data_IF_429349111195
#
_entry.id   IF_429349111195
#
_cell.length_a   1.000
_cell.length_b   1.000
_cell.length_c   1.000
_cell.angle_alpha   90.00
_cell.angle_beta   90.00
_cell.angle_gamma   90.00
#
_symmetry.space_group_name_H-M   'P 1'
#
loop_
_entity.id
_entity.type
_entity.pdbx_description
1 polymer ?
#
# COMPACT_ATOMS: atom_id res chain seq x y z
N UNK A 1 -23.84 18.89 1.05
CA UNK A 1 -23.80 17.77 0.23
C UNK A 1 -22.74 17.46 -0.45
N UNK A 2 -21.37 18.18 -0.16
CA UNK A 2 -19.74 17.67 -0.63
C UNK A 2 -19.62 16.72 0.02
N UNK A 3 -19.77 16.91 1.58
CA UNK A 3 -19.02 15.55 1.57
C UNK A 3 -19.40 14.04 1.61
N UNK A 4 -20.98 13.65 1.89
CA UNK A 4 -21.10 12.65 1.04
C UNK A 4 -20.77 11.65 -0.23
N UNK A 5 -20.70 13.09 -0.97
CA UNK A 5 -19.69 12.75 -2.73
C UNK A 5 -18.37 12.52 -2.17
N UNK A 6 -17.56 13.29 -1.60
CA UNK A 6 -16.86 12.77 -1.13
C UNK A 6 -15.60 10.81 -1.41
N UNK A 7 -16.88 10.70 0.34
CA UNK A 7 -16.90 9.54 0.56
C UNK A 7 -17.06 8.40 -0.35
N UNK A 8 -18.09 8.81 -1.08
CA UNK A 8 -18.65 7.85 -2.73
C UNK A 8 -17.52 7.79 -3.09
N UNK A 9 -16.98 8.70 -4.13
CA UNK A 9 -15.78 8.91 -4.60
C UNK A 9 -14.76 8.17 -3.80
N UNK A 10 -14.31 8.53 -3.31
CA UNK A 10 -13.21 7.49 -2.32
C UNK A 10 -13.62 6.06 -2.37
N UNK A 11 -14.53 5.46 -1.76
CA UNK A 11 -15.09 4.02 -1.80
C UNK A 11 -15.09 3.39 -2.85
N UNK A 12 -16.08 4.42 -4.37
CA UNK A 12 -15.93 3.45 -5.89
C UNK A 12 -14.27 3.63 -6.66
N UNK A 13 -13.44 4.09 -5.85
CA UNK A 13 -12.12 4.18 -6.14
C UNK A 13 -11.82 3.04 -6.09
N UNK A 14 -11.27 2.97 -4.40
CA UNK A 14 -10.77 1.74 -3.18
C UNK A 14 -11.54 0.59 -4.41
N UNK A 15 -12.54 0.33 -4.14
CA UNK A 15 -13.49 -0.59 -5.00
C UNK A 15 -13.53 -1.11 -6.10
N UNK A 16 -12.97 -0.25 -7.74
CA UNK A 16 -12.53 -0.68 -8.37
C UNK A 16 -11.14 -1.21 -8.68
N UNK A 17 -10.07 -0.46 -7.68
CA UNK A 17 -8.84 -1.11 -7.55
C UNK A 17 -8.89 -2.35 -6.82
N UNK A 18 -10.06 -2.66 -6.18
CA UNK A 18 -10.19 -4.01 -5.43
C UNK A 18 -10.35 -5.26 -6.52
N UNK A 19 -11.32 -4.60 -6.79
CA UNK A 19 -12.14 -5.67 -8.18
C UNK A 19 -10.87 -5.50 -9.02
N UNK A 20 -10.00 -4.43 -9.89
CA UNK A 20 -9.14 -4.93 -10.63
C UNK A 20 -7.69 -6.01 -10.02
N UNK A 21 -7.51 -5.89 -8.41
CA UNK A 21 -6.72 -6.62 -8.26
C UNK A 21 -7.32 -8.31 -8.31
N UNK A 22 -8.48 -8.71 -7.64
CA UNK A 22 -9.21 -9.47 -7.80
C UNK A 22 -8.99 -10.26 -9.12
N UNK A 23 -9.44 -9.49 -10.13
CA UNK A 23 -9.50 -9.64 -12.02
C UNK A 23 -7.75 -10.30 -11.77
N UNK A 24 -6.88 -9.48 -11.53
CA UNK A 24 -5.33 -9.75 -11.66
C UNK A 24 -4.89 -10.70 -11.39
N UNK A 25 -5.35 -11.21 -10.22
CA UNK A 25 -4.90 -12.37 -8.90
C UNK A 25 -5.46 -13.80 -9.87
N UNK A 26 -7.28 -13.46 -10.34
CA UNK A 26 -7.52 -14.67 -10.53
C UNK A 26 -6.88 -14.92 -12.21
N UNK A 27 -6.11 -14.58 -12.84
CA UNK A 27 -6.02 -14.02 -13.84
C UNK A 27 -4.46 -14.84 -14.09
N UNK A 28 -3.83 -14.72 -13.02
CA UNK A 28 -2.50 -14.85 -12.62
C UNK A 28 -2.43 -17.00 -11.91
N UNK A 29 -3.70 -16.72 -11.21
CA UNK A 29 -3.94 -18.57 -11.09
C UNK A 29 -4.61 -19.04 -12.58
N UNK A 30 -5.06 -18.12 -13.41
CA UNK A 30 -5.25 -19.03 -14.59
C UNK A 30 -3.86 -19.58 -15.52
N UNK A 31 -3.00 -18.48 -15.60
CA UNK A 31 -1.52 -18.62 -15.90
C UNK A 31 -0.59 -19.59 -15.10
N UNK A 32 -0.59 -19.37 -13.67
CA UNK A 32 -0.43 -20.55 -12.67
C UNK A 32 -0.67 -22.26 -13.45
N UNK A 33 -2.42 -22.45 -13.76
CA UNK A 33 -2.50 -23.70 -13.59
C UNK A 33 -2.11 -23.78 -15.16
N UNK A 34 -1.77 -23.35 -16.18
CA UNK A 34 -1.46 -23.04 -17.71
C UNK A 34 -0.03 -23.74 -17.41
N UNK A 35 1.17 -22.68 -17.20
CA UNK A 35 2.49 -23.03 -16.49
C UNK A 35 2.95 -24.45 -15.83
N UNK A 36 1.67 -24.89 -14.63
CA UNK A 36 2.24 -26.41 -14.19
C UNK A 36 1.10 -27.62 -15.08
N UNK A 37 0.65 -27.24 -16.56
CA UNK A 37 0.49 -27.87 -17.42
C UNK A 37 -0.91 -28.92 -17.12
N UNK A 38 -1.90 -28.32 -16.00
CA UNK A 38 -3.43 -28.20 -15.36
C UNK A 38 -4.61 -27.92 -16.38
N UNK A 39 -3.82 -26.43 -17.19
CA UNK A 39 -5.05 -26.26 -18.03
C UNK A 39 -4.38 -25.88 -19.84
N UNK A 40 -5.00 -26.60 -20.80
CA UNK A 40 -4.34 -26.01 -22.22
C UNK A 40 -4.27 -24.84 -22.73
N UNK A 41 -5.30 -24.09 -21.92
CA UNK A 41 -5.90 -22.27 -22.52
C UNK A 41 -4.31 -21.45 -21.89
N UNK A 42 -3.72 -20.86 -22.65
CA UNK A 42 -2.54 -19.69 -22.26
C UNK A 42 -3.48 -18.58 -22.27
N UNK A 43 -3.21 -17.87 -20.60
CA UNK A 43 -3.32 -16.63 -20.48
C UNK A 43 -2.13 -16.02 -20.22
N UNK A 44 -1.85 -14.68 -20.46
CA UNK A 44 -0.72 -13.57 -19.86
C UNK A 44 -0.44 -13.54 -18.43
N UNK A 45 0.86 -13.87 -18.07
CA UNK A 45 1.40 -13.30 -16.78
C UNK A 45 0.66 -11.82 -16.05
N UNK A 46 0.13 -11.65 -15.67
CA UNK A 46 -0.57 -10.12 -15.21
C UNK A 46 0.42 -9.64 -14.46
N UNK A 47 1.09 -8.05 -15.05
CA UNK A 47 2.09 -8.23 -14.02
C UNK A 47 1.72 -6.91 -13.14
N UNK A 48 0.01 -6.66 -13.33
CA UNK A 48 -0.13 -6.15 -11.59
C UNK A 48 0.19 -6.77 -10.36
N UNK A 49 0.77 -8.02 -9.96
CA UNK A 49 1.03 -9.12 -9.06
C UNK A 49 2.01 -8.51 -8.80
N UNK A 50 2.93 -8.13 -9.21
CA UNK A 50 4.20 -7.79 -8.69
C UNK A 50 4.11 -6.54 -7.17
N UNK A 51 3.10 -5.91 -7.82
CA UNK A 51 2.70 -4.78 -6.60
C UNK A 51 2.70 -5.37 -5.37
N UNK A 52 1.85 -6.97 -5.10
CA UNK A 52 2.15 -7.40 -3.80
C UNK A 52 3.66 -7.88 -3.32
N UNK A 53 4.29 -7.21 -4.12
CA UNK A 53 5.98 -8.03 -3.64
C UNK A 53 6.95 -6.73 -3.49
N UNK A 54 6.93 -5.94 -1.63
CA UNK A 54 7.60 -4.84 -1.76
C UNK A 54 9.26 -5.05 -1.19
N UNK A 55 9.25 -6.16 -0.65
CA UNK A 55 10.79 -6.34 -0.55
C UNK A 55 11.57 -6.41 -2.15
N UNK A 56 11.02 -7.10 -3.05
CA UNK A 56 11.90 -7.43 -4.61
C UNK A 56 12.24 -5.87 -5.05
N UNK A 57 10.72 -5.09 -4.71
CA UNK A 57 10.87 -4.00 -5.21
C UNK A 57 11.97 -2.73 -5.01
N UNK A 58 11.98 -2.98 -3.55
CA UNK A 58 13.06 -2.51 -2.73
C UNK A 58 14.25 -2.94 -2.84
N UNK A 59 14.65 -3.75 -3.03
CA UNK A 59 16.11 -4.58 -3.54
C UNK A 59 16.00 -3.76 -5.02
N UNK A 60 14.91 -4.02 -5.65
CA UNK A 60 14.79 -3.76 -7.28
C UNK A 60 15.51 -1.77 -7.17
N UNK A 61 14.66 -1.13 -6.59
CA UNK A 61 14.96 0.10 -6.24
C UNK A 61 16.13 0.54 -5.73
N UNK A 62 17.12 0.31 -4.98
CA UNK A 62 18.35 0.05 -4.68
C UNK A 62 19.26 0.50 -6.01
N UNK A 63 18.98 -0.89 -6.30
CA UNK A 63 20.16 -1.62 -7.58
C UNK A 63 19.86 -0.65 -9.16
N UNK A 64 18.61 0.16 -9.22
CA UNK A 64 17.95 1.16 -10.09
C UNK A 64 18.86 2.21 -9.72
N UNK A 65 19.00 2.89 -8.30
CA UNK A 65 19.81 3.97 -8.01
C UNK A 65 21.07 3.32 -8.16
N UNK A 66 21.51 2.76 -7.86
CA UNK A 66 23.15 2.42 -7.94
C UNK A 66 23.82 2.17 -9.28
N UNK A 67 22.83 1.55 -10.23
CA UNK A 67 23.55 1.16 -11.70
C UNK A 67 22.30 1.71 -12.86
N UNK A 68 21.86 2.38 -12.48
CA UNK A 68 20.46 3.20 -13.63
C UNK A 68 20.12 2.28 -14.05
N UNK A 69 19.71 1.03 -13.96
CA UNK A 69 19.14 -0.45 -14.40
C UNK A 69 17.83 -0.62 -14.01
N UNK A 70 16.55 -0.46 -14.56
CA UNK A 70 15.59 -1.26 -14.27
C UNK A 70 15.49 -2.71 -13.97
N UNK A 71 14.70 -2.79 -13.20
CA UNK A 71 14.36 -4.44 -12.65
C UNK A 71 13.60 -5.50 -13.77
N UNK A 72 14.51 -6.27 -14.59
CA UNK A 72 13.80 -6.78 -15.63
C UNK A 72 12.95 -8.21 -15.51
N UNK A 73 13.19 -8.77 -13.62
CA UNK A 73 12.62 -9.74 -12.89
C UNK A 73 10.83 -9.43 -12.83
N UNK A 74 10.81 -8.08 -11.77
CA UNK A 74 9.60 -7.62 -11.48
C UNK A 74 9.60 -6.19 -11.77
N UNK A 75 9.62 -5.57 -13.23
CA UNK A 75 9.56 -4.17 -13.78
C UNK A 75 8.32 -3.38 -13.52
N UNK A 76 6.78 -4.07 -12.80
CA UNK A 76 5.88 -3.39 -12.61
C UNK A 76 5.50 -3.85 -11.23
N UNK A 77 6.34 -4.39 -10.31
CA UNK A 77 6.28 -4.31 -8.78
C UNK A 77 7.60 -2.86 -8.65
N UNK A 78 8.24 -2.56 -9.26
CA UNK A 78 9.22 -1.45 -9.22
C UNK A 78 8.10 -0.10 -9.55
N UNK A 79 7.64 -0.22 -10.60
CA UNK A 79 6.88 0.91 -11.24
C UNK A 79 6.01 1.14 -9.81
N UNK A 80 4.98 0.18 -9.77
CA UNK A 80 3.67 0.54 -8.66
C UNK A 80 4.53 0.84 -7.25
N UNK A 81 5.91 0.51 -6.95
CA UNK A 81 6.05 0.85 -5.81
C UNK A 81 6.90 2.49 -5.93
N UNK A 82 7.58 2.36 -7.21
CA UNK A 82 8.21 4.42 -6.89
C UNK A 82 6.97 4.74 -7.07
N UNK A 83 6.08 4.62 -7.74
CA UNK A 83 4.72 5.41 -7.97
C UNK A 83 3.99 6.14 -6.29
N UNK A 84 4.10 4.97 -5.87
CA UNK A 84 3.35 4.84 -4.37
C UNK A 84 4.44 5.77 -3.65
N UNK A 85 5.72 5.72 -3.97
CA UNK A 85 6.68 6.52 -3.18
C UNK A 85 6.74 7.90 -3.25
N UNK A 86 6.59 8.22 -4.81
CA UNK A 86 6.35 9.74 -5.69
C UNK A 86 4.79 10.37 -4.66
N UNK A 87 3.78 9.64 -4.56
CA UNK A 87 3.06 10.22 -4.27
C UNK A 87 2.84 10.06 -2.77
N UNK A 88 3.33 9.36 -2.06
CA UNK A 88 4.01 9.47 -0.46
C UNK A 88 4.92 11.16 -0.42
N UNK A 89 5.16 11.29 -1.04
CA UNK A 89 6.36 12.62 -1.02
C UNK A 89 5.48 13.81 -1.63
N UNK A 90 4.93 13.66 -2.17
CA UNK A 90 3.69 14.76 -2.85
C UNK A 90 2.36 14.85 -2.32
N UNK A 91 1.97 14.22 -1.78
CA UNK A 91 0.40 13.72 -1.64
C UNK A 91 -0.04 12.90 -0.14
N UNK A 92 1.09 12.91 0.73
CA UNK A 92 1.56 12.23 1.57
C UNK A 92 1.04 10.63 1.24
N UNK A 93 0.43 9.77 2.13
CA UNK A 93 -0.18 8.30 1.92
C UNK A 93 -1.59 8.26 1.21
N UNK A 94 -1.36 9.16 0.00
CA UNK A 94 -2.41 9.13 -0.33
C UNK A 94 -2.56 7.53 -1.73
N UNK A 95 -1.79 6.91 -1.60
CA UNK A 95 -1.39 5.21 -2.32
C UNK A 95 -1.87 4.67 -1.11
N UNK A 96 -2.16 4.18 0.18
CA UNK A 96 -3.04 3.66 1.27
C UNK A 96 -4.44 4.13 1.22
N UNK A 97 -4.73 5.64 1.07
CA UNK A 97 -5.71 6.61 1.03
C UNK A 97 -6.86 5.82 0.24
N UNK A 98 -6.45 5.70 -0.96
CA UNK A 98 -7.39 6.02 -2.47
C UNK A 98 -7.03 4.73 -3.57
N UNK A 99 -5.62 4.08 -3.28
CA UNK A 99 -5.67 3.20 -4.14
C UNK A 99 -5.57 1.86 -3.28
N UNK A 100 -4.96 1.62 -2.54
CA UNK A 100 -4.47 0.26 -2.04
C UNK A 100 -5.83 -0.69 -1.80
N UNK A 101 -5.62 -1.93 -1.93
CA UNK A 101 -6.54 -2.51 -1.72
C UNK A 101 -6.82 -3.40 -0.25
N UNK A 102 -6.02 -3.30 0.21
CA UNK A 102 -5.49 -4.00 1.74
C UNK A 102 -6.20 -2.10 2.11
N UNK A 103 -6.10 -1.70 2.00
CA UNK A 103 -6.81 -0.32 2.86
C UNK A 103 -8.29 -0.14 2.43
N UNK A 104 -9.01 -0.37 1.49
CA UNK A 104 -10.50 -0.98 0.98
C UNK A 104 -10.77 -1.77 1.85
N UNK A 105 -10.32 -3.30 2.08
CA UNK A 105 -10.63 -4.13 3.30
C UNK A 105 -10.58 -3.63 4.79
N UNK A 106 -9.40 -2.96 4.90
CA UNK A 106 -9.74 -2.82 6.52
C UNK A 106 -10.37 -1.24 6.84
N UNK A 107 -10.63 -0.88 5.61
CA UNK A 107 -12.15 0.26 5.68
C UNK A 107 -13.72 -0.56 5.65
N UNK A 108 -13.32 -1.48 5.09
CA UNK A 108 -14.98 -2.40 5.28
C UNK A 108 -14.43 -2.82 6.96
N UNK A 109 -14.00 -3.27 7.03
CA UNK A 109 -13.93 -3.95 8.73
C UNK A 109 -14.28 -2.95 9.25
N UNK A 110 -14.08 -1.66 9.13
CA UNK A 110 -13.92 -0.31 10.39
C UNK A 110 -15.60 -0.01 10.13
N UNK A 111 -16.29 -0.53 8.93
CA UNK A 111 -17.30 -0.14 8.74
C UNK A 111 -18.54 -0.72 9.83
N UNK A 112 -17.88 -2.20 9.69
CA UNK A 112 -18.74 -3.51 10.13
C UNK A 112 -18.36 -3.21 12.08
N UNK A 113 -16.74 -2.80 12.42
CA UNK A 113 -17.07 -2.70 13.74
C UNK A 113 -17.72 -1.63 14.18
N UNK A 114 -18.01 -0.08 13.62
CA UNK A 114 -18.67 0.79 14.05
C UNK A 114 -20.24 0.19 13.82
N UNK A 115 -20.55 -0.44 13.56
CA UNK A 115 -22.28 -1.23 13.02
C UNK A 115 -22.81 -2.26 14.38
N UNK A 116 -21.16 -2.55 14.30
CA UNK A 116 -21.78 -3.87 15.75
C UNK A 116 -21.18 -2.97 17.33
N UNK A 117 -20.91 -1.51 17.18
CA UNK A 117 -20.67 -1.05 17.81
C UNK A 117 -19.55 -1.58 19.02
N UNK A 118 -18.70 -2.26 18.21
CA UNK A 118 -16.97 -2.68 18.83
C UNK A 118 -15.91 -1.88 19.03
N UNK A 119 -15.97 -0.84 17.96
CA UNK A 119 -15.07 -0.44 17.79
C UNK A 119 -14.20 0.31 19.33
N UNK A 120 -13.06 0.03 19.44
CA UNK A 120 -12.29 0.81 20.25
C UNK A 120 -10.67 1.55 19.74
N UNK A 121 -10.45 2.31 20.32
CA UNK A 121 -9.11 3.55 20.44
C UNK A 121 -8.29 2.62 21.11
N UNK A 122 -6.75 2.24 21.15
CA UNK A 122 -5.84 2.31 22.29
C UNK A 122 -5.39 3.28 22.93
N UNK A 123 -5.25 3.31 23.97
CA UNK A 123 -4.62 4.85 24.79
C UNK A 123 -3.39 4.86 24.03
N UNK A 124 -2.69 6.04 24.34
CA UNK A 124 -1.40 6.39 24.20
C UNK A 124 -0.43 5.21 24.13
N UNK A 125 -0.30 4.89 25.57
CA UNK A 125 0.81 3.97 26.12
C UNK A 125 0.59 2.50 25.38
N UNK A 126 -0.44 2.61 24.99
CA UNK A 126 -0.40 0.93 24.06
C UNK A 126 0.01 1.34 22.52
N UNK A 127 -1.10 2.20 22.14
CA UNK A 127 -0.75 2.96 20.82
C UNK A 127 0.65 3.00 20.21
N UNK A 128 1.76 4.03 20.73
CA UNK A 128 2.85 4.04 20.81
C UNK A 128 3.90 2.75 20.66
N UNK A 129 3.77 1.60 21.41
CA UNK A 129 4.68 0.42 21.19
C UNK A 129 3.84 -0.30 19.68
N UNK A 130 3.39 -0.53 19.63
CA UNK A 130 2.33 -1.02 18.65
C UNK A 130 2.25 -0.71 17.37
N UNK A 131 2.68 0.90 17.19
CA UNK A 131 2.83 1.65 16.23
C UNK A 131 4.56 1.52 16.07
N UNK A 132 5.27 1.49 16.61
CA UNK A 132 6.90 1.23 16.81
C UNK A 132 7.16 -0.16 15.64
N UNK A 133 6.24 -1.20 16.39
CA UNK A 133 6.56 -2.70 15.56
C UNK A 133 6.79 -2.24 13.96
N UNK A 134 5.85 -1.63 13.35
CA UNK A 134 6.35 -1.39 11.97
C UNK A 134 7.56 -0.68 11.27
N UNK A 135 7.62 0.11 12.06
CA UNK A 135 9.06 0.67 12.16
C UNK A 135 10.39 0.51 11.86
N UNK A 136 10.39 -1.01 13.62
CA UNK A 136 11.19 -1.58 13.50
C UNK A 136 11.07 -2.54 12.31
N UNK A 137 10.22 -3.53 11.88
CA UNK A 137 9.87 -4.21 10.56
C UNK A 137 11.13 -3.36 9.65
N UNK A 138 10.59 -1.72 8.97
CA UNK A 138 11.09 -1.39 8.08
C UNK A 138 12.16 -1.03 8.62
N UNK A 139 13.18 -0.94 9.67
CA UNK A 139 14.72 -0.65 9.93
C UNK A 139 15.03 -2.31 10.08
N UNK A 140 14.44 -3.11 10.52
CA UNK A 140 14.85 -4.82 9.85
C UNK A 140 15.48 -5.20 8.71
N UNK A 141 14.11 -4.78 7.56
CA UNK A 141 14.33 -4.65 6.29
C UNK A 141 15.15 -4.05 5.61
N UNK A 142 15.24 -2.67 5.96
CA UNK A 142 15.82 -1.45 5.16
C UNK A 142 17.54 -1.68 5.43
N UNK A 143 17.85 -2.28 7.17
CA UNK A 143 19.52 -2.63 7.29
C UNK A 143 20.21 -3.73 6.16
N UNK A 144 18.94 -4.87 6.19
CA UNK A 144 19.42 -6.15 5.39
C UNK A 144 19.72 -5.59 3.86
N UNK A 145 18.72 -4.47 3.22
CA UNK A 145 18.79 -4.48 2.06
C UNK A 145 19.57 -3.11 1.94
N UNK A 146 19.39 -2.17 2.31
CA UNK A 146 20.48 -0.57 2.07
C UNK A 146 21.67 -0.84 3.13
N UNK A 147 22.14 -1.75 4.09
CA UNK A 147 23.38 -1.38 4.77
C UNK A 147 24.23 -2.93 4.57
N UNK A 148 23.15 -4.32 4.45
CA UNK A 148 24.52 -5.43 4.55
C UNK A 148 24.05 -5.90 3.04
N UNK A 149 23.05 -5.73 1.96
CA UNK A 149 23.66 -6.27 0.80
C UNK A 149 24.28 -5.34 -0.17
N UNK A 150 25.60 -5.64 -0.56
CA UNK A 150 25.98 -5.00 -1.72
C UNK A 150 25.74 -5.06 -3.19
N UNK A 151 26.09 -4.16 -3.87
CA UNK A 151 25.76 -4.55 -5.09
C UNK A 151 25.68 -5.68 -6.23
N UNK A 152 27.34 -6.72 -5.72
CA UNK A 152 26.44 -7.68 -6.25
C UNK A 152 26.21 -9.00 -5.61
N UNK A 153 25.39 -8.66 -4.21
CA UNK A 153 24.79 -9.47 -3.64
C UNK A 153 23.70 -9.45 -4.10
N UNK A 154 23.36 -7.88 -4.24
CA UNK A 154 21.72 -7.76 -5.16
C UNK A 154 21.72 -8.36 -6.14
N UNK A 155 22.69 -8.13 -7.34
CA UNK A 155 22.54 -8.60 -8.65
C UNK A 155 22.39 -10.38 -8.52
N UNK A 156 23.12 -11.14 -7.75
CA UNK A 156 23.00 -12.53 -7.21
C UNK A 156 21.93 -13.02 -7.08
N UNK A 157 20.81 -11.92 -6.04
CA UNK A 157 19.70 -12.07 -5.51
C UNK A 157 18.78 -12.20 -6.81
N UNK A 158 18.64 -11.24 -7.02
CA UNK A 158 17.42 -10.72 -8.32
C UNK A 158 17.60 -12.08 -9.48
N UNK A 159 18.63 -12.40 -9.44
CA UNK A 159 18.69 -13.93 -10.09
C UNK A 159 18.43 -15.00 -10.44
N UNK A 160 18.30 -14.76 -9.18
CA UNK A 160 18.19 -16.14 -8.15
C UNK A 160 16.37 -16.91 -8.73
N UNK A 161 16.48 -17.90 -8.77
CA UNK A 161 14.95 -19.25 -8.95
C UNK A 161 14.06 -18.04 -8.26
N UNK A 162 14.86 -17.83 -6.67
CA UNK A 162 13.65 -18.05 -5.84
C UNK A 162 12.62 -16.34 -5.67
N UNK A 163 13.92 -15.63 -6.72
CA UNK A 163 13.25 -13.86 -6.97
C UNK A 163 12.31 -14.20 -8.12
N UNK A 164 12.39 -14.86 -8.79
CA UNK A 164 11.80 -15.42 -10.09
C UNK A 164 10.64 -15.78 -10.22
N UNK A 165 9.92 -16.72 -8.80
CA UNK A 165 8.70 -17.56 -8.78
C UNK A 165 8.13 -16.86 -7.14
N UNK A 166 8.91 -15.49 -6.50
CA UNK A 166 7.98 -15.25 -5.83
C UNK A 166 6.76 -14.87 -5.53
N UNK A 167 6.02 -14.66 -7.01
CA UNK A 167 4.80 -14.02 -7.13
C UNK A 167 3.95 -15.69 -6.76
N UNK A 168 4.31 -16.73 -7.08
CA UNK A 168 3.64 -18.07 -6.92
C UNK A 168 3.69 -18.81 -6.21
N UNK A 169 5.19 -18.03 -5.15
CA UNK A 169 5.29 -18.74 -3.51
C UNK A 169 4.19 -17.79 -2.90
N UNK A 170 3.89 -16.44 -3.21
CA UNK A 170 2.80 -15.75 -2.61
C UNK A 170 1.56 -16.46 -2.51
N UNK A 171 1.44 -16.73 -4.23
CA UNK A 171 0.22 -17.53 -4.33
C UNK A 171 -0.06 -18.74 -3.22
N UNK A 172 1.23 -19.61 -3.49
CA UNK A 172 0.64 -20.51 -2.52
C UNK A 172 0.55 -20.24 -1.15
N UNK A 173 1.17 -19.19 -0.49
CA UNK A 173 0.24 -18.84 0.63
C UNK A 173 -1.08 -18.30 0.79
N UNK A 174 -1.43 -18.39 0.02
CA UNK A 174 -2.75 -18.29 0.02
C UNK A 174 -3.63 -19.70 -0.21
N UNK A 175 -3.09 -20.40 -1.69
CA UNK A 175 -3.59 -21.32 -1.74
C UNK A 175 -3.56 -22.50 -0.96
N UNK A 176 -2.63 -22.50 0.14
CA UNK A 176 -2.18 -23.71 1.16
C UNK A 176 -1.98 -22.60 1.91
N UNK A 177 -2.76 -22.11 2.91
CA UNK A 177 -2.42 -21.68 4.13
C UNK A 177 -2.54 -23.05 5.10
N UNK A 178 -1.28 -22.39 6.60
CA UNK A 178 -0.76 -23.29 7.18
C UNK A 178 -1.52 -22.60 8.33
N UNK A 179 -2.11 -24.00 9.31
CA UNK A 179 -2.62 -23.61 10.33
C UNK A 179 -2.41 -22.43 11.26
N UNK A 180 -0.84 -22.03 11.24
CA UNK A 180 -0.64 -21.06 12.16
C UNK A 180 -0.85 -19.82 11.16
N UNK A 181 -0.52 -19.26 9.69
CA UNK A 181 -1.09 -18.16 8.72
C UNK A 181 -2.82 -18.40 9.01
N UNK A 182 -3.74 -19.00 9.27
CA UNK A 182 -5.05 -19.01 9.41
C UNK A 182 -5.14 -18.32 10.59
N UNK A 183 -5.01 -19.11 11.90
CA UNK A 183 -4.83 -18.72 12.87
C UNK A 183 -4.21 -16.44 12.77
N UNK A 184 -3.64 -16.48 12.47
CA UNK A 184 -2.89 -15.26 12.17
C UNK A 184 -3.68 -13.97 12.03
N UNK A 185 -4.14 -14.95 10.78
CA UNK A 185 -5.02 -13.82 9.86
C UNK A 185 -6.66 -13.65 10.51
N UNK A 186 -6.95 -14.90 11.10
CA UNK A 186 -8.29 -14.55 11.74
C UNK A 186 -7.95 -13.02 12.89
N UNK A 187 -6.93 -13.86 13.83
CA UNK A 187 -7.07 -12.12 15.02
C UNK A 187 -6.83 -11.44 14.43
N UNK A 188 -6.13 -10.98 13.35
CA UNK A 188 -5.64 -9.47 12.30
C UNK A 188 -6.89 -8.95 12.11
N UNK A 189 -8.01 -10.17 11.43
CA UNK A 189 -9.14 -9.62 10.75
C UNK A 189 -10.15 -9.29 12.43
N UNK A 190 -10.30 -10.31 13.44
CA UNK A 190 -10.68 -9.44 14.59
C UNK A 190 -10.21 -8.68 14.84
N UNK A 191 -8.84 -8.51 15.22
CA UNK A 191 -8.44 -7.01 15.66
C UNK A 191 -8.84 -6.18 14.47
N UNK A 192 -9.10 -6.26 13.56
CA UNK A 192 -9.31 -4.94 12.53
C UNK A 192 -11.32 -4.62 12.75
N UNK A 193 -11.62 -5.31 13.18
CA UNK A 193 -12.83 -4.79 13.61
C UNK A 193 -12.80 -4.27 14.28
N UNK A 194 -12.03 -4.49 15.60
CA UNK A 194 -12.52 -3.95 16.97
C UNK A 194 -11.33 -2.31 16.95
N UNK A 195 -9.96 -2.80 15.99
CA UNK A 195 -9.35 -1.13 15.90
C UNK A 195 -9.29 -0.94 14.23
N UNK A 196 -9.26 0.14 14.54
CA UNK A 196 -9.29 0.57 12.53
C UNK A 196 -7.75 0.10 12.65
N UNK A 197 -8.51 -0.14 11.16
CA UNK A 197 -6.76 -0.29 10.17
C UNK A 197 -5.85 -0.60 10.85
N UNK A 198 -5.39 -2.04 11.63
CA UNK A 198 -4.65 -2.42 12.98
C UNK A 198 -3.23 -3.13 11.27
N UNK A 199 -3.64 -3.67 10.70
CA UNK A 199 -2.18 -3.51 9.44
C UNK A 199 -1.76 -2.78 9.00
N UNK A 200 -2.18 -1.61 8.64
CA UNK A 200 -1.66 -0.92 8.32
C UNK A 200 -0.76 0.31 8.78
N UNK A 201 -1.63 0.59 10.39
CA UNK A 201 -1.11 1.12 11.63
C UNK A 201 0.28 0.45 12.44
N UNK A 202 0.12 -0.61 12.44
CA UNK A 202 1.05 -1.38 13.51
C UNK A 202 1.66 -2.40 12.93
N UNK A 203 1.57 -3.27 11.53
CA UNK A 203 2.45 -3.96 10.92
C UNK A 203 2.99 -3.87 9.60
N UNK A 204 2.43 -3.21 8.91
CA UNK A 204 2.77 -2.51 7.17
C UNK A 204 3.80 -1.67 7.26
N UNK A 205 5.43 -2.47 7.10
CA UNK A 205 6.80 -1.77 6.85
C UNK A 205 6.51 -0.47 5.46
N UNK A 206 5.84 -0.93 4.94
CA UNK A 206 5.58 0.00 3.47
C UNK A 206 4.70 1.29 3.50
N UNK A 207 3.73 0.80 4.52
CA UNK A 207 2.90 2.32 5.21
C UNK A 207 3.53 3.15 6.22
N UNK A 208 4.73 2.20 6.94
CA UNK A 208 5.41 3.13 7.96
C UNK A 208 6.69 3.94 6.79
N UNK A 209 7.36 3.30 5.65
CA UNK A 209 8.00 3.94 4.51
C UNK A 209 7.59 5.30 4.05
N UNK A 210 6.33 5.22 3.48
CA UNK A 210 5.50 6.08 2.84
C UNK A 210 5.31 7.17 3.95
N UNK A 211 4.87 6.84 5.37
CA UNK A 211 4.97 7.46 6.65
C UNK A 211 5.92 8.16 6.86
N UNK A 212 7.03 7.97 6.87
CA UNK A 212 8.62 8.82 6.62
C UNK A 212 7.99 10.00 5.54
N UNK A 213 8.09 9.74 4.19
CA UNK A 213 8.34 10.23 2.93
C UNK A 213 6.94 11.36 3.50
N UNK A 214 6.09 11.04 3.91
CA UNK A 214 4.79 12.07 3.84
C UNK A 214 4.88 13.33 4.84
N UNK A 215 5.75 12.85 5.98
CA UNK A 215 6.45 14.03 6.40
C UNK A 215 7.06 15.50 5.94
N UNK A 216 7.41 15.17 4.62
CA UNK A 216 8.59 15.48 3.98
C UNK A 216 6.97 16.50 2.29
N UNK A 217 5.42 15.55 2.59
CA UNK A 217 5.02 16.38 1.86
C UNK A 217 4.30 17.74 1.88
N UNK A 218 4.39 18.25 0.53
CA UNK A 218 3.40 19.83 0.55
C UNK A 218 2.34 19.79 0.73
N UNK A 219 1.75 18.89 0.51
CA UNK A 219 -0.05 18.74 0.88
C UNK A 219 -0.15 18.42 2.32
N UNK A 220 -1.18 19.10 3.00
CA UNK A 220 -1.73 19.17 4.57
C UNK A 220 -3.16 19.42 4.70
N UNK A 221 -3.48 19.29 5.60
CA UNK A 221 -5.01 19.31 5.94
C UNK A 221 -4.82 19.97 7.31
N UNK A 222 -5.05 21.58 6.82
CA UNK A 222 -5.28 22.55 7.59
C UNK A 222 -6.71 22.98 8.56
N UNK A 223 -6.35 23.12 9.69
CA UNK A 223 -7.82 23.62 10.65
C UNK A 223 -7.62 24.48 11.05
N UNK A 224 -8.74 25.45 10.81
CA UNK A 224 -8.91 26.86 11.39
C UNK A 224 -9.29 26.43 12.68
N UNK A 225 -8.46 27.61 13.49
CA UNK A 225 -8.56 27.27 14.65
C UNK A 225 -10.01 27.89 15.44
N UNK A 226 -9.92 29.36 15.07
CA UNK A 226 -11.33 30.31 15.54
C UNK A 226 -12.85 29.80 15.10
N UNK A 227 -13.22 28.99 13.82
CA UNK A 227 -14.11 28.25 13.35
C UNK A 227 -14.64 26.69 13.80
N UNK A 228 -13.17 26.35 14.63
CA UNK A 228 -13.27 25.04 15.41
C UNK A 228 -14.21 24.60 16.41
N UNK A 229 -15.54 24.33 16.38
CA UNK A 229 -16.40 24.00 17.82
C UNK A 229 -15.48 22.82 18.67
N UNK A 230 -14.55 22.43 18.67
CA UNK A 230 -13.65 21.24 19.20
C UNK A 230 -14.84 20.23 19.28
N UNK A 231 -15.76 19.77 18.71
CA UNK A 231 -16.66 18.64 18.57
C UNK A 231 -15.74 16.81 18.51
N UNK A 232 -14.99 16.91 18.04
CA UNK A 232 -13.95 15.72 17.79
C UNK A 232 -14.25 14.96 16.67
N UNK A 233 -15.45 15.48 16.10
CA UNK A 233 -15.96 14.22 14.95
C UNK A 233 -14.94 13.70 13.95
N UNK A 234 -14.32 14.84 13.44
CA UNK A 234 -12.91 14.28 12.60
C UNK A 234 -12.11 13.65 13.42
N UNK A 235 -11.91 13.43 14.81
CA UNK A 235 -11.18 12.73 15.38
C UNK A 235 -11.36 11.40 15.49
N UNK A 236 -13.12 11.04 15.55
CA UNK A 236 -13.53 9.98 16.03
C UNK A 236 -14.12 9.19 14.59
N UNK A 237 -13.77 9.75 13.43
CA UNK A 237 -14.00 9.06 12.29
C UNK A 237 -12.39 9.22 11.49
N UNK A 238 -11.13 9.43 11.97
CA UNK A 238 -10.04 9.29 11.48
C UNK A 238 -8.87 7.97 11.72
N UNK A 239 -9.17 7.14 10.29
CA UNK A 239 -8.49 6.17 10.36
C UNK A 239 -7.22 5.49 10.92
N UNK A 240 -6.55 7.09 11.09
CA UNK A 240 -5.37 7.56 11.74
C UNK A 240 -5.09 7.31 13.44
N UNK A 241 -6.25 7.68 14.22
CA UNK A 241 -6.72 8.21 15.52
C UNK A 241 -6.13 9.45 15.56
N UNK A 242 -5.79 10.61 14.79
CA UNK A 242 -5.33 11.31 15.12
C UNK A 242 -5.60 12.52 15.95
N UNK A 243 -5.51 12.70 16.83
CA UNK A 243 -5.68 14.08 17.75
C UNK A 243 -5.62 14.99 16.94
N UNK A 244 -6.44 15.54 15.66
CA UNK A 244 -6.84 17.10 14.97
C UNK A 244 -7.11 18.18 15.39
N UNK A 245 -7.66 18.08 16.66
CA UNK A 245 -8.16 19.65 17.50
C UNK A 245 -7.20 19.68 18.42
N UNK A 246 -6.21 19.72 18.39
CA UNK A 246 -5.06 19.96 19.03
C UNK A 246 -4.21 20.68 18.02
N UNK A 247 -4.29 20.29 17.16
CA UNK A 247 -3.00 20.30 15.64
C UNK A 247 -4.07 21.98 14.50
N UNK A 248 -3.06 22.62 14.61
CA UNK A 248 -3.37 23.68 12.98
C UNK A 248 -3.10 23.10 11.96
N UNK A 249 -1.93 21.86 11.97
CA UNK A 249 -1.85 21.17 10.24
C UNK A 249 -1.46 20.15 11.10
N UNK A 250 -2.27 19.24 9.98
CA UNK A 250 -2.20 17.69 10.54
C UNK A 250 -0.44 17.19 9.79
N UNK A 251 0.44 17.04 10.21
CA UNK A 251 1.71 16.65 10.15
C UNK A 251 2.03 15.44 10.25
N UNK A 252 1.14 14.62 10.55
CA UNK A 252 1.14 13.63 11.36
C UNK A 252 1.85 12.21 9.75
N UNK A 253 2.41 11.09 10.55
CA UNK A 253 3.17 10.31 9.48
C UNK A 253 1.43 9.31 9.65
N UNK A 254 1.03 8.79 10.11
CA UNK A 254 -0.25 8.24 9.87
C UNK A 254 -1.35 8.57 9.20
N UNK A 255 -1.36 10.04 8.79
CA UNK A 255 -2.36 11.04 7.88
C UNK A 255 -2.01 10.39 6.34
N UNK A 256 -3.02 9.46 6.09
CA UNK A 256 -3.56 8.69 5.13
C UNK A 256 -4.12 9.58 3.70
N UNK A 257 -4.20 10.81 4.24
CA UNK A 257 -5.05 11.60 3.13
C UNK A 257 -6.35 11.14 2.50
N UNK A 258 -6.82 10.65 3.17
CA UNK A 258 -8.37 10.03 2.99
C UNK A 258 -9.64 11.03 3.14
N UNK A 259 -9.12 12.25 3.44
CA UNK A 259 -9.91 13.68 3.63
C UNK A 259 -11.26 13.46 4.34
N UNK A 260 -11.14 12.47 4.94
CA UNK A 260 -12.70 11.80 5.87
C UNK A 260 -12.99 12.65 6.52
N UNK A 261 -11.90 13.50 7.56
CA UNK A 261 -12.20 14.42 8.21
C UNK A 261 -13.03 15.79 7.64
N UNK A 262 -12.60 15.98 6.73
CA UNK A 262 -13.06 17.31 5.90
C UNK A 262 -14.14 17.04 5.78
N UNK A 263 -15.05 15.48 5.36
CA UNK A 263 -16.64 15.26 4.56
C UNK A 263 -17.12 15.34 5.68
N UNK A 264 -16.43 14.90 7.85
CA UNK A 264 -17.67 14.97 8.38
C UNK A 264 -17.75 15.93 9.27
N UNK A 265 -16.69 16.93 8.99
CA UNK A 265 -16.52 18.54 9.70
C UNK A 265 -18.07 18.94 9.54
N UNK A 266 -18.78 18.84 11.11
CA UNK A 266 -20.19 20.15 10.57
C UNK A 266 -19.77 21.21 10.39
N UNK A 267 -18.87 22.00 10.70
CA UNK A 267 -18.25 23.32 10.30
C UNK A 267 -17.92 23.78 8.66
N UNK A 268 -18.55 24.72 7.87
CA UNK A 268 -17.82 24.64 6.40
C UNK A 268 -16.58 25.14 6.89
N UNK A 269 -15.91 24.30 5.58
CA UNK A 269 -14.57 25.34 5.63
C UNK A 269 -13.64 25.21 6.87
N UNK A 270 -13.94 24.71 8.47
CA UNK A 270 -12.95 24.81 9.41
C UNK A 270 -11.71 23.60 9.22
N UNK A 271 -11.78 22.60 8.22
CA UNK A 271 -11.02 21.92 7.45
C UNK A 271 -10.72 22.06 6.33
N UNK A 272 -9.78 22.32 5.60
CA UNK A 272 -9.64 22.20 4.29
C UNK A 272 -8.19 21.89 3.90
N UNK A 273 -8.25 21.64 2.30
CA UNK A 273 -6.48 20.74 1.79
C UNK A 273 -5.74 22.00 1.69
N UNK A 274 -4.60 21.90 1.42
CA UNK A 274 -3.58 22.80 1.25
C UNK A 274 -2.29 22.22 0.65
N UNK A 275 -1.49 22.68 -0.24
CA UNK A 275 -0.67 22.30 -0.92
C UNK A 275 0.95 23.84 -0.69
N UNK A 276 1.67 23.16 -0.06
CA UNK A 276 3.16 24.05 0.25
C UNK A 276 2.64 25.47 0.86
N UNK A 277 2.24 26.83 0.71
CA UNK A 277 2.34 27.48 0.66
C UNK A 277 0.40 28.30 1.66
N UNK A 278 0.23 27.47 1.57
CA UNK A 278 -1.54 27.65 2.84
C UNK A 278 -2.40 27.70 1.57
N UNK A 279 -2.18 27.45 0.01
CA UNK A 279 -3.29 27.69 -0.82
C UNK A 279 -4.47 26.37 -0.70
N UNK A 280 -5.16 27.06 -0.28
CA UNK A 280 -6.73 26.42 -0.06
C UNK A 280 -6.62 25.65 -1.77
N UNK A 281 -6.81 24.35 -1.98
CA UNK A 281 -7.22 23.53 -3.14
C UNK A 281 -8.35 22.36 -2.86
N UNK A 282 -9.16 22.66 -3.84
CA UNK A 282 -10.91 21.59 -3.79
C UNK A 282 -10.22 20.27 -3.17
N UNK A 283 -11.18 19.65 -2.41
CA UNK A 283 -10.81 18.22 -1.93
C UNK A 283 -10.37 17.04 -2.30
N UNK A 284 -10.96 17.06 -3.87
CA UNK A 284 -10.95 16.28 -5.14
C UNK A 284 -9.54 16.12 -5.93
N UNK A 285 -8.74 17.58 -5.63
CA UNK A 285 -7.29 17.82 -6.09
C UNK A 285 -7.10 16.41 -5.39
N UNK A 286 -6.93 16.00 -4.29
CA UNK A 286 -6.17 15.09 -4.17
C UNK A 286 -5.94 13.54 -4.21
N UNK A 287 -8.09 12.99 -5.17
CA UNK A 287 -7.94 11.70 -5.33
C UNK A 287 -7.48 11.82 -6.85
N UNK A 288 -7.32 13.16 -7.63
CA UNK A 288 -7.54 13.06 -9.38
C UNK A 288 -5.65 13.44 -9.09
N UNK A 289 -5.13 14.13 -8.57
CA UNK A 289 -3.36 13.81 -8.69
C UNK A 289 -3.12 12.59 -8.00
N UNK A 290 -3.75 11.66 -7.12
CA UNK A 290 -3.33 10.35 -6.80
C UNK A 290 -3.04 9.37 -7.90
N UNK A 291 -4.41 9.91 -8.62
CA UNK A 291 -4.32 9.02 -10.16
C UNK A 291 -3.78 9.65 -11.61
N UNK A 292 -3.24 10.67 -11.55
CA UNK A 292 -2.72 11.04 -12.34
C UNK A 292 -1.19 11.01 -12.28
N UNK A 293 -0.63 11.01 -11.36
CA UNK A 293 0.55 9.93 -10.57
C UNK A 293 0.64 9.17 -11.25
N UNK A 294 -0.16 8.15 -10.58
CA UNK A 294 -0.42 6.39 -10.85
C UNK A 294 -0.32 5.99 -12.52
N UNK A 295 -1.61 6.75 -13.11
CA UNK A 295 -1.43 6.36 -14.38
C UNK A 295 -0.04 7.28 -15.67
N UNK A 296 0.42 8.07 -14.95
CA UNK A 296 1.28 8.47 -15.68
C UNK A 296 2.93 7.48 -15.60
N UNK A 297 3.06 7.28 -14.18
CA UNK A 297 4.02 6.24 -13.92
C UNK A 297 4.00 5.27 -14.75
N UNK A 298 2.40 4.23 -14.75
CA UNK A 298 1.92 3.27 -15.32
C UNK A 298 2.35 3.39 -16.90
N UNK A 299 1.93 4.53 -17.69
CA UNK A 299 1.68 4.53 -19.35
C UNK A 299 3.50 4.99 -19.30
N UNK A 300 4.44 5.68 -18.77
CA UNK A 300 5.84 5.23 -18.48
C UNK A 300 6.31 4.61 -18.34
N UNK A 301 6.05 3.75 -18.03
CA UNK A 301 6.54 2.28 -17.74
C UNK A 301 6.12 1.14 -19.04
N UNK A 302 5.04 1.24 -19.31
CA UNK A 302 4.30 1.02 -20.78
C UNK A 302 5.25 1.45 -22.06
N UNK A 303 5.41 2.81 -22.00
CA UNK A 303 6.12 3.17 -23.16
C UNK A 303 7.33 3.05 -23.29
N UNK A 304 8.40 2.24 -22.11
CA UNK A 304 9.50 2.13 -21.80
C UNK A 304 9.87 0.76 -22.10
N UNK A 305 8.64 0.18 -22.02
CA UNK A 305 9.06 -1.58 -22.37
C UNK A 305 9.26 -2.04 -20.99
N UNK A 306 9.62 -1.54 -19.34
CA UNK A 306 9.72 -1.70 -18.19
C UNK A 306 8.06 -2.02 -17.82
N UNK A 307 7.37 -2.63 -18.27
CA UNK A 307 6.18 -3.07 -17.62
C UNK A 307 5.86 -4.97 -17.22
N UNK A 308 6.81 -5.25 -18.81
CA UNK A 308 6.01 -6.80 -18.75
C UNK A 308 7.69 -7.38 -18.24
N UNK A 309 7.74 -8.35 -17.24
CA UNK A 309 8.69 -9.24 -17.11
C UNK A 309 9.99 -9.48 -18.49
N UNK A 310 10.96 -9.83 -18.58
CA UNK A 310 11.46 -10.24 -19.25
C UNK A 310 12.31 -11.56 -19.29
N UNK A 311 11.84 -12.20 -18.24
CA UNK A 311 12.17 -13.39 -18.15
C UNK A 311 11.15 -14.60 -18.90
N UNK A 312 12.31 -15.19 -19.75
CA UNK A 312 11.78 -16.19 -20.88
C UNK A 312 10.44 -16.89 -19.95
N UNK A 313 9.30 -17.14 -21.10
CA UNK A 313 8.43 -17.82 -20.18
C UNK A 313 8.63 -19.84 -19.98
N UNK A 314 10.11 -20.11 -20.78
CA UNK A 314 10.62 -21.27 -20.84
C UNK A 314 10.98 -21.23 -19.24
N UNK A 315 11.89 -21.10 -19.03
CA UNK A 315 12.63 -20.42 -17.36
C UNK A 315 11.28 -20.31 -16.33
N UNK A 316 10.46 -19.76 -16.82
CA UNK A 316 9.25 -19.46 -15.85
C UNK A 316 8.34 -20.88 -15.84
N UNK A 317 8.50 -21.55 -16.72
CA UNK A 317 7.79 -22.68 -16.52
C UNK A 317 8.37 -24.09 -16.16
N UNK A 318 9.79 -23.71 -16.19
CA UNK A 318 10.87 -24.70 -15.28
C UNK A 318 10.57 -24.30 -13.61
N UNK A 319 10.94 -23.41 -12.94
CA UNK A 319 10.68 -22.71 -12.16
C UNK A 319 9.38 -23.01 -11.42
N UNK A 320 8.34 -22.67 -11.66
CA UNK A 320 7.06 -22.57 -11.61
C UNK A 320 6.16 -24.31 -11.17
N UNK A 321 6.74 -25.19 -11.81
CA UNK A 321 7.10 -26.43 -11.33
C UNK A 321 7.75 -27.23 -9.75
N UNK A 322 8.69 -26.48 -9.82
CA UNK A 322 9.21 -26.42 -8.66
C UNK A 322 9.50 -25.86 -7.46
N UNK A 323 8.56 -24.64 -7.42
CA UNK A 323 8.36 -23.45 -7.22
C UNK A 323 8.29 -23.56 -5.48
N UNK A 324 7.59 -24.27 -4.79
CA UNK A 324 7.82 -24.76 -3.56
C UNK A 324 9.22 -25.38 -3.19
N UNK A 325 9.56 -26.40 -3.58
CA UNK A 325 11.38 -26.40 -3.23
C UNK A 325 12.27 -25.66 -3.15
N UNK A 326 12.34 -24.37 -3.66
CA UNK A 326 13.56 -23.50 -4.28
C UNK A 326 13.35 -22.93 -2.93
N UNK A 327 14.39 -22.99 -2.41
CA UNK A 327 14.52 -22.19 -0.94
C UNK A 327 14.95 -20.96 -1.20
N UNK A 328 15.15 -19.71 -0.04
CA UNK A 328 15.88 -18.48 -0.18
C UNK A 328 17.41 -18.92 -0.12
N UNK A 329 18.14 -18.20 -0.60
CA UNK A 329 19.31 -17.96 -1.19
C UNK A 329 20.52 -17.43 0.72
N UNK A 330 20.83 -18.55 0.52
CA UNK A 330 21.67 -18.44 1.82
C UNK A 330 22.51 -17.27 2.21
#
# INVERSE_FOLDING_TARGET
MKAKRLILIRRAVQASFFIFCLYSGWQFYRFYLWVIGKSALYVPRPPAVEGFLPISALVALKRLILTGQYDTVHPAGLTIFIAALVIALVLRKGFCGWICPVGFCSNMLAVLGRRLHLTWVPPPWLDLPLTALKYLLLAFFSYLILWKMDLAAIEGFIRTPYNMVVDVKMLYFFLRPSNLTIIIIAVLLVLSICTRNVWCRYLCPYGALQGLLSMFSPTRIQRDAESCINCRKCEKFCPGAIKITTKSAIKSPECIGCLECLAVCPVPDCLSLTIATRRQVPALTMPILVLIIFSGLWLGALATGNWHSKVPLKTLKQYYQIGLSITHPR
#
